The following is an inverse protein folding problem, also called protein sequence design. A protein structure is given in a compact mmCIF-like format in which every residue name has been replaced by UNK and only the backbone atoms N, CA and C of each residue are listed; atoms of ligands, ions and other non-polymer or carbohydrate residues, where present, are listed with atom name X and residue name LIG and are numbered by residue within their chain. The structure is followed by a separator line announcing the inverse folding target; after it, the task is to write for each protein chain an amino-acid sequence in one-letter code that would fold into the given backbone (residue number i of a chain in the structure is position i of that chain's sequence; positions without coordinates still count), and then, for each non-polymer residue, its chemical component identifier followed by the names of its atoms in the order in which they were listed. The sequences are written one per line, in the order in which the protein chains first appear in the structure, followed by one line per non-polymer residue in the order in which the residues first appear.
data_IF_996889712664
#
_entry.id   IF_996889712664
#
_cell.length_a   1.000
_cell.length_b   1.000
_cell.length_c   1.000
_cell.angle_alpha   90.00
_cell.angle_beta   90.00
_cell.angle_gamma   90.00
#
_symmetry.space_group_name_H-M   'P 1'
#
loop_
_entity.id
_entity.type
_entity.pdbx_description
1 polymer ?
#
# COMPACT_ATOMS: atom_id res chain seq x y z
N UNK A 1 19.10 -9.35 6.24
CA UNK A 1 18.24 -8.13 6.28
C UNK A 1 16.96 -8.67 5.84
N UNK A 2 16.26 -9.16 6.75
CA UNK A 2 14.72 -9.58 6.05
C UNK A 2 14.11 -8.01 5.66
N UNK A 3 13.76 -8.19 4.20
CA UNK A 3 13.38 -7.47 3.67
C UNK A 3 11.98 -8.02 3.33
N UNK A 4 10.93 -7.97 4.45
CA UNK A 4 9.82 -8.98 4.46
C UNK A 4 8.62 -7.96 3.72
N UNK A 5 8.43 -8.32 2.94
CA UNK A 5 7.54 -7.66 1.86
C UNK A 5 6.00 -7.96 2.32
N UNK A 6 5.35 -7.03 2.89
CA UNK A 6 4.46 -7.11 3.71
C UNK A 6 3.31 -6.12 3.00
N UNK A 7 1.59 -6.38 3.34
CA UNK A 7 0.66 -6.01 2.73
C UNK A 7 0.02 -5.06 3.93
N UNK A 8 -0.60 -3.75 3.64
CA UNK A 8 -0.94 -2.80 4.76
C UNK A 8 -2.19 -2.06 4.34
N UNK A 9 -2.98 -2.03 5.04
CA UNK A 9 -4.07 -1.13 4.91
C UNK A 9 -4.10 0.09 5.54
N UNK A 10 -4.24 1.45 5.15
CA UNK A 10 -4.76 2.22 5.44
C UNK A 10 -5.91 3.07 5.17
N UNK A 11 -6.57 3.36 5.75
CA UNK A 11 -7.85 4.54 5.64
C UNK A 11 -7.61 5.72 5.57
N UNK A 12 -7.76 6.81 4.56
CA UNK A 12 -7.64 8.24 4.35
C UNK A 12 -8.46 8.57 4.56
N UNK A 13 -8.68 9.63 5.79
CA UNK A 13 -9.64 10.79 5.59
C UNK A 13 -10.20 11.78 5.19
N UNK A 14 -9.20 12.28 3.84
CA UNK A 14 -9.25 13.12 2.67
C UNK A 14 -8.84 13.06 1.59
N UNK A 15 -9.73 12.85 0.77
CA UNK A 15 -9.85 12.65 -0.42
C UNK A 15 -8.57 12.93 -1.44
N UNK A 16 -7.80 14.11 -0.68
CA UNK A 16 -7.00 14.38 -1.93
C UNK A 16 -5.69 13.34 -1.27
N UNK A 17 -5.57 13.21 0.01
CA UNK A 17 -4.39 12.28 0.04
C UNK A 17 -4.66 11.12 -0.54
N UNK A 18 -5.48 10.31 -0.52
CA UNK A 18 -5.87 9.18 -0.92
C UNK A 18 -5.50 9.30 -2.40
N UNK A 19 -5.98 10.41 -2.96
CA UNK A 19 -5.54 10.31 -4.82
C UNK A 19 -4.12 10.62 -4.74
N UNK A 20 -3.73 11.53 -4.16
CA UNK A 20 -2.16 11.61 -3.93
C UNK A 20 -1.34 10.51 -4.25
N UNK A 21 -1.76 9.90 -3.20
CA UNK A 21 -1.10 8.23 -2.83
C UNK A 21 -1.32 7.29 -4.13
N UNK A 22 -2.47 6.90 -4.44
CA UNK A 22 -3.41 6.34 -5.76
C UNK A 22 -2.36 6.44 -7.07
N UNK A 23 -2.63 7.78 -7.31
CA UNK A 23 -2.34 8.40 -8.56
C UNK A 23 -0.62 8.31 -8.86
N UNK A 24 -0.09 9.25 -8.08
CA UNK A 24 1.56 9.40 -7.49
C UNK A 24 2.24 8.26 -7.59
N UNK A 25 1.98 7.18 -7.18
CA UNK A 25 2.93 5.74 -7.16
C UNK A 25 3.16 5.47 -8.21
N UNK A 26 4.55 4.41 -8.42
CA UNK A 26 4.69 3.47 -7.76
C UNK A 26 5.88 4.44 -6.52
N UNK A 27 6.34 4.35 -5.27
CA UNK A 27 6.77 5.20 -4.75
C UNK A 27 8.32 4.31 -4.32
N UNK A 28 10.03 5.01 -4.38
CA UNK A 28 10.23 4.76 -3.45
C UNK A 28 11.18 5.20 -2.16
N UNK A 29 10.97 4.41 -1.27
CA UNK A 29 11.57 4.85 0.07
C UNK A 29 12.10 4.14 1.02
N UNK A 30 13.42 4.48 1.03
CA UNK A 30 14.24 4.06 1.40
C UNK A 30 14.68 2.50 0.77
N UNK A 31 14.89 2.58 -0.04
CA UNK A 31 15.06 1.57 -1.33
C UNK A 31 14.22 0.56 -1.67
N UNK A 32 12.95 0.85 -1.20
CA UNK A 32 11.55 -0.15 -0.96
C UNK A 32 10.64 0.29 -1.72
N UNK A 33 9.53 -0.45 -2.93
CA UNK A 33 8.95 -0.20 -3.92
C UNK A 33 7.80 -0.19 -2.86
N UNK A 34 6.86 0.92 -3.03
CA UNK A 34 6.02 1.02 -2.40
C UNK A 34 4.56 1.26 -3.53
N UNK A 35 3.70 0.05 -3.78
CA UNK A 35 2.89 0.52 -4.82
C UNK A 35 1.43 0.45 -3.49
N UNK A 36 0.26 1.32 -3.91
CA UNK A 36 -1.05 1.28 -3.77
C UNK A 36 -2.22 0.91 -4.87
N UNK A 37 -2.95 0.66 -4.20
CA UNK A 37 -4.34 0.14 -4.61
C UNK A 37 -5.59 0.50 -3.84
N UNK A 38 -6.59 0.40 -4.77
CA UNK A 38 -8.17 0.50 -3.71
C UNK A 38 -7.91 -0.56 -3.12
N UNK A 39 -8.72 -0.80 -1.45
CA UNK A 39 -9.27 -1.88 -1.04
C UNK A 39 -10.18 -2.67 -1.54
N UNK A 40 -10.09 -3.95 -1.42
CA UNK A 40 -11.34 -4.72 -1.77
C UNK A 40 -11.15 -5.83 -0.78
N UNK A 41 -12.42 -5.86 -0.94
CA UNK A 41 -12.81 -7.36 0.75
C UNK A 41 -12.50 -8.37 0.12
N UNK A 42 -12.28 -8.85 -0.73
CA UNK A 42 -11.96 -10.05 -1.50
C UNK A 42 -10.38 -10.04 -1.76
N UNK A 43 -9.60 -9.17 -0.97
CA UNK A 43 -8.24 -9.19 -0.84
C UNK A 43 -7.77 -10.21 0.19
N UNK A 44 -7.41 -11.42 -0.02
CA UNK A 44 -6.94 -11.99 0.85
C UNK A 44 -5.03 -12.28 0.85
N UNK A 45 -4.34 -11.06 1.71
CA UNK A 45 -2.87 -11.47 2.01
C UNK A 45 -2.36 -12.88 2.05
N UNK A 46 -1.43 -13.81 0.90
CA UNK A 46 -0.78 -14.85 0.72
C UNK A 46 -0.39 -15.13 2.40
N UNK A 47 0.33 -14.35 2.98
CA UNK A 47 0.82 -14.27 4.32
C UNK A 47 0.38 -13.82 5.54
N UNK A 48 -1.04 -13.53 5.98
CA UNK A 48 -1.84 -13.20 6.79
C UNK A 48 -2.63 -14.64 7.64
N UNK A 49 -1.94 -14.78 9.01
CA UNK A 49 -1.97 -15.54 9.70
C UNK A 49 -3.61 -15.61 10.51
#
# INVERSE_FOLDING_TARGET
MDNDNGFYMVKFEHAADKEKVIIGGPWLIFDHCLVASHWSPEFASPNAK
#
